data_IF_420103411615
#
_entry.id   IF_420103411615
#
_cell.length_a   1.000
_cell.length_b   1.000
_cell.length_c   1.000
_cell.angle_alpha   90.00
_cell.angle_beta   90.00
_cell.angle_gamma   90.00
#
_symmetry.space_group_name_H-M   'P 1'
#
loop_
_entity.id
_entity.type
_entity.pdbx_description
1 polymer ?
#
# COMPACT_ATOMS: atom_id res chain seq x y z
N UNK A 1 0.32 39.45 25.72
CA UNK A 1 0.71 39.04 25.08
C UNK A 1 0.86 37.60 24.14
N UNK A 2 0.24 36.49 25.24
CA UNK A 2 0.61 35.24 25.44
C UNK A 2 -0.53 34.51 24.83
N UNK A 3 -2.22 34.91 24.87
CA UNK A 3 -2.96 34.02 24.57
C UNK A 3 -2.93 33.85 23.26
N UNK A 4 -1.83 34.69 21.98
CA UNK A 4 -2.39 33.89 20.73
C UNK A 4 -1.00 33.00 20.43
N UNK A 5 -0.25 33.26 21.13
CA UNK A 5 1.05 32.27 21.54
C UNK A 5 0.38 30.44 22.31
N UNK A 6 -0.29 30.92 22.91
CA UNK A 6 -0.96 29.70 23.82
C UNK A 6 -1.90 29.13 22.69
N UNK A 7 -2.93 29.94 21.67
CA UNK A 7 -4.13 29.35 20.94
C UNK A 7 -3.00 28.59 19.87
N UNK A 8 -2.13 29.09 19.17
CA UNK A 8 -1.09 28.57 18.37
C UNK A 8 -0.41 26.77 18.79
N UNK A 9 0.02 26.69 19.65
CA UNK A 9 0.69 25.67 20.76
C UNK A 9 -0.82 24.36 21.00
N UNK A 10 -2.13 25.24 21.31
CA UNK A 10 -2.89 23.91 21.32
C UNK A 10 -3.75 23.39 20.11
N UNK A 11 -3.36 24.70 19.02
CA UNK A 11 -3.80 24.22 17.72
C UNK A 11 -2.90 23.21 17.03
N UNK A 12 -1.72 22.66 17.07
CA UNK A 12 -0.48 22.31 16.90
C UNK A 12 -0.76 21.06 17.33
N UNK A 13 -1.04 20.88 18.82
CA UNK A 13 -0.80 19.53 19.71
C UNK A 13 -2.26 19.14 19.40
N UNK A 14 -3.73 19.81 19.44
CA UNK A 14 -4.82 19.57 18.46
C UNK A 14 -4.89 18.40 17.42
N UNK A 15 -4.03 19.42 16.25
CA UNK A 15 -3.74 19.03 15.02
C UNK A 15 -2.68 17.66 15.06
N UNK A 16 -1.91 18.05 15.66
CA UNK A 16 -1.11 16.70 15.57
C UNK A 16 -1.83 15.43 15.78
N UNK A 17 -2.32 15.60 17.65
CA UNK A 17 -3.18 14.28 18.27
C UNK A 17 -4.08 13.86 17.11
N UNK A 18 -5.38 14.99 16.71
CA UNK A 18 -6.24 14.21 15.39
C UNK A 18 -6.08 13.80 14.35
N UNK A 19 -4.50 14.33 14.03
CA UNK A 19 -3.76 13.27 12.41
C UNK A 19 -3.69 11.62 13.03
N UNK A 20 -2.82 11.88 14.31
CA UNK A 20 -2.20 10.52 14.38
C UNK A 20 -3.51 9.32 15.10
N UNK A 21 -4.31 10.18 16.02
CA UNK A 21 -5.68 8.85 15.80
C UNK A 21 -6.22 8.93 14.86
N UNK A 22 -6.37 9.42 13.69
CA UNK A 22 -7.39 9.30 12.70
C UNK A 22 -6.19 7.71 11.75
N UNK A 23 -4.59 7.93 12.09
CA UNK A 23 -3.89 7.15 11.17
C UNK A 23 -3.72 5.64 12.30
N UNK A 24 -3.92 5.93 13.27
CA UNK A 24 -3.48 4.49 14.71
C UNK A 24 -5.11 3.73 13.75
N UNK A 25 -6.37 4.24 13.78
CA UNK A 25 -7.47 3.71 13.53
C UNK A 25 -7.25 3.11 11.67
N UNK A 26 -7.06 3.69 11.70
CA UNK A 26 -6.84 2.93 9.96
C UNK A 26 -5.61 1.77 9.65
N UNK A 27 -4.76 2.09 10.60
CA UNK A 27 -3.92 0.80 10.74
C UNK A 27 -4.45 -0.54 11.09
N UNK A 28 -4.81 -0.45 11.84
CA UNK A 28 -5.61 -1.07 12.82
C UNK A 28 -6.89 -1.96 12.62
N UNK A 29 -7.57 -1.34 11.57
CA UNK A 29 -9.43 -1.55 10.59
C UNK A 29 -8.14 -2.53 9.79
N UNK A 30 -7.01 -1.66 8.77
CA UNK A 30 -6.56 -2.46 7.79
C UNK A 30 -6.15 -4.48 8.44
N UNK A 31 -5.17 -4.09 9.19
CA UNK A 31 -4.90 -5.49 10.25
C UNK A 31 -5.93 -6.40 10.55
N UNK A 32 -7.48 -5.69 10.42
CA UNK A 32 -8.22 -6.66 10.97
C UNK A 32 -9.25 -7.30 9.52
N UNK A 33 -8.55 -6.24 8.28
CA UNK A 33 -9.13 -6.52 7.01
C UNK A 33 -9.08 -8.35 6.73
N UNK A 34 -9.78 -8.78 6.40
CA UNK A 34 -9.42 -10.51 5.74
C UNK A 34 -8.93 -10.46 4.31
N UNK A 35 -8.03 -11.06 3.86
CA UNK A 35 -8.10 -10.89 2.41
C UNK A 35 -9.51 -11.25 1.58
N UNK A 36 -8.86 -10.16 0.28
CA UNK A 36 -9.70 -9.95 -0.95
C UNK A 36 -10.46 -11.17 -1.14
N UNK A 37 -11.29 -11.37 -2.16
CA UNK A 37 -11.59 -12.64 -2.54
C UNK A 37 -10.52 -13.05 -3.80
N UNK A 38 -10.28 -11.98 -4.60
CA UNK A 38 -8.77 -11.97 -5.48
C UNK A 38 -6.81 -12.83 -4.25
N UNK A 39 -7.17 -12.44 -3.29
CA UNK A 39 -6.04 -12.98 -2.43
C UNK A 39 -5.38 -11.37 -1.99
N UNK A 40 -5.68 -10.76 -2.11
CA UNK A 40 -4.93 -9.19 -1.84
C UNK A 40 -5.64 -8.55 -0.53
N UNK A 41 -3.97 -8.42 0.18
CA UNK A 41 -4.20 -8.43 1.72
C UNK A 41 -3.98 -6.98 2.08
N UNK A 42 -5.04 -6.63 3.02
CA UNK A 42 -4.80 -4.71 3.24
C UNK A 42 -3.80 -4.70 4.12
N UNK A 43 -2.79 -4.12 4.10
CA UNK A 43 -1.64 -3.67 4.40
C UNK A 43 -1.25 -1.75 4.51
N UNK A 44 -0.60 -1.50 5.30
CA UNK A 44 0.00 -0.06 4.94
C UNK A 44 0.64 0.27 3.75
N UNK A 45 0.75 1.18 3.29
CA UNK A 45 1.57 1.81 1.92
C UNK A 45 2.92 1.85 2.35
N UNK A 46 4.01 1.50 1.06
CA UNK A 46 4.83 2.28 1.17
C UNK A 46 5.74 3.39 1.19
N UNK A 47 6.23 4.11 1.82
CA UNK A 47 6.48 5.48 1.94
C UNK A 47 6.94 6.03 0.48
N UNK A 48 6.06 7.25 0.07
CA UNK A 48 6.08 7.70 -1.50
C UNK A 48 5.47 7.21 -2.04
N UNK A 49 4.26 6.18 -2.21
CA UNK A 49 3.28 5.26 -2.70
C UNK A 49 2.30 6.17 -2.33
N UNK A 50 1.10 6.57 -3.98
CA UNK A 50 -0.18 6.82 -3.86
C UNK A 50 -1.00 5.58 -2.97
N UNK A 51 -2.04 5.86 -2.34
CA UNK A 51 -2.79 5.23 -1.42
C UNK A 51 -4.01 4.62 -2.76
N UNK A 52 -3.92 5.33 -4.19
CA UNK A 52 -4.73 4.71 -5.20
C UNK A 52 -4.35 4.29 -6.16
N UNK A 53 -4.16 3.59 -7.28
CA UNK A 53 -3.31 3.32 -8.57
C UNK A 53 -3.09 1.58 -8.03
N UNK A 54 -2.77 1.05 -9.09
CA UNK A 54 -2.04 -0.02 -9.55
C UNK A 54 -0.78 0.34 -9.17
N UNK A 55 0.37 0.05 -8.25
CA UNK A 55 2.22 -0.15 -8.34
C UNK A 55 2.73 -1.59 -8.18
N UNK A 56 3.33 -1.80 -9.11
CA UNK A 56 3.88 -3.05 -9.53
C UNK A 56 5.63 -2.91 -9.09
N UNK A 57 6.06 -3.62 -7.52
CA UNK A 57 6.81 -3.98 -7.19
C UNK A 57 8.06 -4.80 -7.90
N UNK A 58 9.32 -4.85 -8.56
CA UNK A 58 10.18 -5.68 -8.84
C UNK A 58 11.57 -5.18 -8.67
N UNK A 59 12.43 -5.54 -8.14
CA UNK A 59 13.54 -5.04 -7.39
C UNK A 59 14.59 -5.39 -8.61
N UNK A 60 16.07 -3.90 -8.23
CA UNK A 60 16.21 -3.68 -9.71
C UNK A 60 17.49 -4.90 -10.21
N UNK A 61 17.34 -6.21 -9.21
CA UNK A 61 18.35 -6.91 -9.51
C UNK A 61 17.38 -8.52 -9.62
N UNK A 62 15.93 -8.09 -9.84
CA UNK A 62 15.25 -9.65 -10.08
C UNK A 62 15.78 -10.40 -11.06
N UNK A 63 15.61 -11.53 -11.14
CA UNK A 63 15.70 -12.85 -12.38
C UNK A 63 15.14 -11.98 -13.77
N UNK A 64 15.74 -12.38 -14.77
CA UNK A 64 15.15 -11.77 -15.46
C UNK A 64 13.91 -12.61 -16.42
N UNK A 65 13.70 -13.61 -15.56
CA UNK A 65 11.97 -14.03 -15.66
C UNK A 65 11.34 -13.02 -14.92
N UNK A 66 11.58 -12.89 -14.14
CA UNK A 66 10.70 -12.16 -13.04
C UNK A 66 10.62 -10.44 -13.45
N UNK A 67 11.20 -10.40 -14.03
CA UNK A 67 11.44 -8.76 -14.33
C UNK A 67 10.42 -8.67 -15.74
N UNK A 68 10.45 -10.02 -16.87
CA UNK A 68 9.47 -10.25 -17.46
C UNK A 68 8.12 -10.08 -17.30
N UNK A 69 8.25 -11.06 -16.29
CA UNK A 69 7.05 -10.91 -15.60
C UNK A 69 6.25 -9.61 -15.35
N UNK A 70 6.63 -8.66 -14.31
CA UNK A 70 6.62 -7.30 -13.97
C UNK A 70 6.16 -6.97 -14.91
N UNK A 71 7.00 -6.55 -16.30
CA UNK A 71 6.99 -5.91 -17.66
C UNK A 71 5.81 -6.33 -18.79
N UNK A 72 5.05 -7.45 -18.48
CA UNK A 72 4.45 -8.05 -18.93
C UNK A 72 3.14 -7.97 -18.05
N UNK A 73 2.91 -7.89 -17.12
CA UNK A 73 1.95 -7.60 -15.93
C UNK A 73 1.61 -6.04 -16.27
N UNK A 74 2.73 -5.12 -16.27
CA UNK A 74 2.45 -3.56 -16.49
C UNK A 74 1.96 -2.94 -17.51
N UNK A 75 2.76 -3.88 -18.83
CA UNK A 75 2.05 -3.81 -20.50
C UNK A 75 0.69 -3.97 -20.69
N UNK A 76 0.24 -5.41 -19.94
CA UNK A 76 -0.87 -5.45 -19.91
C UNK A 76 -2.21 -5.00 -19.30
N UNK A 77 -2.02 -4.19 -18.31
CA UNK A 77 -2.65 -3.44 -17.03
C UNK A 77 -2.53 -2.05 -17.87
N UNK A 78 -1.55 -1.48 -18.37
CA UNK A 78 -2.16 0.19 -19.35
C UNK A 78 -2.40 -0.23 -20.52
N UNK A 79 -2.36 -1.14 -21.57
CA UNK A 79 -2.95 -1.59 -22.63
C UNK A 79 -4.67 -1.66 -22.19
N UNK A 80 -5.03 -1.71 -20.77
CA UNK A 80 -6.74 -1.92 -20.57
C UNK A 80 -6.80 -0.52 -19.66
N UNK A 81 -6.44 0.13 -19.88
CA UNK A 81 -6.54 1.75 -19.20
C UNK A 81 -6.51 1.78 -17.68
N UNK A 82 -5.34 1.39 -17.10
CA UNK A 82 -5.32 1.41 -15.88
C UNK A 82 -3.81 2.18 -15.72
N UNK A 83 -4.21 2.74 -14.63
CA UNK A 83 -2.89 3.84 -14.55
C UNK A 83 -1.60 3.06 -13.44
N UNK A 84 -0.73 2.67 -14.16
CA UNK A 84 0.24 1.62 -13.43
C UNK A 84 1.89 2.69 -13.02
N UNK A 85 2.28 2.22 -12.00
CA UNK A 85 3.35 3.09 -11.70
C UNK A 85 4.37 1.77 -11.09
N UNK A 86 5.80 1.71 -11.77
CA UNK A 86 6.91 0.86 -11.23
C UNK A 86 7.49 1.38 -10.63
N UNK A 87 8.00 0.42 -8.75
CA UNK A 87 8.93 0.66 -7.93
C UNK A 87 9.82 -0.54 -7.77
N UNK A 88 10.96 -0.03 -7.37
CA UNK A 88 12.35 -1.13 -7.09
C UNK A 88 12.68 -1.21 -5.60
N UNK A 89 11.82 -0.45 -5.04
CA UNK A 89 11.69 -0.41 -3.29
C UNK A 89 10.34 -0.32 -2.57
N UNK A 90 10.25 -0.71 -1.35
CA UNK A 90 9.28 -0.46 -0.88
C UNK A 90 9.64 -0.99 0.70
N UNK A 91 9.61 0.93 0.65
CA UNK A 91 10.53 1.05 2.03
C UNK A 91 8.90 1.57 3.31
N UNK A 92 8.81 0.93 4.36
CA UNK A 92 7.46 0.89 5.42
C UNK A 92 8.33 2.27 6.36
N UNK A 93 7.31 3.48 6.63
CA UNK A 93 8.15 4.27 7.58
C UNK A 93 6.55 4.14 8.54
N UNK A 94 6.81 4.21 9.96
CA UNK A 94 5.26 3.99 11.03
C UNK A 94 5.89 4.61 12.23
N UNK A 95 5.07 5.62 12.27
CA UNK A 95 4.58 6.94 13.18
C UNK A 95 4.82 6.44 14.80
N UNK A 96 4.31 5.16 14.64
CA UNK A 96 4.25 4.16 16.27
C UNK A 96 4.74 2.90 16.13
N UNK A 97 4.68 2.04 16.86
CA UNK A 97 5.16 0.31 16.87
C UNK A 97 3.97 -0.04 16.00
N UNK A 98 3.71 -0.66 14.50
CA UNK A 98 2.56 -0.99 13.84
C UNK A 98 2.15 -2.79 14.64
N UNK A 99 2.77 -2.98 15.42
CA UNK A 99 2.47 -4.50 15.77
C UNK A 99 3.05 -5.59 14.59
N UNK A 100 2.91 -6.62 15.75
CA UNK A 100 3.89 -8.08 15.42
C UNK A 100 2.80 -8.48 13.98
N UNK A 101 1.52 -8.44 14.27
CA UNK A 101 0.76 -9.11 13.50
C UNK A 101 0.51 -8.28 11.74
N UNK A 102 0.93 -6.81 11.81
CA UNK A 102 1.20 -5.83 10.78
C UNK A 102 2.20 -6.06 10.10
N UNK A 103 3.78 -6.30 11.01
CA UNK A 103 4.87 -7.00 10.42
C UNK A 103 4.68 -8.39 9.80
N UNK A 104 4.12 -9.32 10.55
CA UNK A 104 4.04 -10.58 9.61
C UNK A 104 3.24 -10.88 8.40
N UNK A 105 2.50 -10.09 8.11
CA UNK A 105 1.30 -9.58 6.81
C UNK A 105 2.78 -8.83 6.03
N UNK A 106 3.25 -7.91 6.41
CA UNK A 106 4.25 -7.37 5.09
C UNK A 106 5.19 -8.63 5.02
N UNK A 107 6.23 -8.66 5.82
CA UNK A 107 6.56 -9.97 5.63
C UNK A 107 5.92 -11.14 4.64
N UNK A 108 4.71 -11.76 4.76
CA UNK A 108 4.37 -12.64 3.94
C UNK A 108 4.09 -12.58 3.01
N UNK A 109 3.41 -10.94 2.50
CA UNK A 109 3.45 -10.61 1.30
C UNK A 109 4.85 -10.23 0.39
N UNK A 110 5.77 -9.78 0.66
CA UNK A 110 6.95 -9.14 0.45
C UNK A 110 8.21 -10.31 0.09
N UNK A 111 7.85 -11.21 0.98
CA UNK A 111 8.27 -12.62 0.71
C UNK A 111 8.21 -13.68 -0.61
N UNK A 112 6.95 -13.03 -0.93
CA UNK A 112 6.28 -14.08 -1.71
C UNK A 112 7.28 -13.83 -3.37
N UNK A 113 6.72 -14.36 -4.41
CA UNK A 113 6.89 -14.32 -5.74
C UNK A 113 7.31 -12.71 -5.97
N UNK A 114 7.73 -12.44 -6.74
CA UNK A 114 7.83 -10.85 -7.14
C UNK A 114 7.16 -10.97 -8.82
N UNK A 115 6.53 -10.09 -9.48
CA UNK A 115 6.34 -8.96 -8.65
C UNK A 115 5.21 -9.12 -7.64
N UNK A 116 5.13 -7.77 -6.45
CA UNK A 116 4.67 -8.05 -5.36
C UNK A 116 3.69 -6.58 -6.36
N UNK A 117 2.07 -6.58 -6.10
CA UNK A 117 1.45 -5.94 -6.68
C UNK A 117 0.42 -4.80 -5.60
N UNK A 118 0.51 -3.84 -5.72
CA UNK A 118 -0.32 -3.11 -4.47
C UNK A 118 -1.74 -2.32 -5.58
N UNK A 119 -2.70 -2.50 -5.05
CA UNK A 119 -3.95 -2.21 -5.65
C UNK A 119 -4.80 -1.35 -4.22
N UNK A 120 -4.71 -0.17 -4.78
CA UNK A 120 -5.32 0.76 -3.24
C UNK A 120 -5.08 0.14 -1.74
N UNK A 121 -3.78 0.44 -1.27
CA UNK A 121 -3.50 -0.38 0.28
C UNK A 121 -3.51 -1.91 0.50
N UNK A 122 -3.82 -2.41 -0.79
CA UNK A 122 -3.97 -3.93 -0.28
C UNK A 122 -2.57 -4.45 -1.25
N UNK A 123 -1.81 -5.37 -0.72
CA UNK A 123 -0.98 -6.44 -1.83
C UNK A 123 -1.10 -7.61 -1.80
N UNK A 124 -0.06 -8.01 -2.94
CA UNK A 124 -0.57 -9.77 -2.99
C UNK A 124 1.04 -9.53 -3.72
N UNK A 125 1.55 -10.88 -3.71
CA UNK A 125 3.32 -11.32 -4.62
C UNK A 125 1.95 -12.44 -5.44
N UNK A 126 3.23 -12.02 -6.81
CA UNK A 126 2.81 -12.57 -8.22
C UNK A 126 1.20 -12.55 -8.40
N UNK A 127 0.26 -11.73 -8.41
CA UNK A 127 -1.10 -11.95 -8.94
C UNK A 127 -1.08 -11.91 -10.50
N UNK A 128 -2.37 -12.41 -10.93
CA UNK A 128 -2.51 -12.40 -12.80
C UNK A 128 -3.01 -11.56 -12.81
N UNK A 129 -3.38 -11.15 -14.09
CA UNK A 129 -3.35 -9.52 -14.75
C UNK A 129 -5.10 -9.16 -14.57
N UNK A 130 -6.39 -10.54 -14.03
CA UNK A 130 -7.54 -10.43 -14.31
C UNK A 130 -7.86 -10.08 -12.53
N UNK A 131 -7.10 -10.92 -11.50
CA UNK A 131 -7.07 -10.45 -10.17
C UNK A 131 -6.78 -9.07 -9.79
N UNK A 132 -5.88 -8.90 -10.47
CA UNK A 132 -5.39 -6.94 -10.65
C UNK A 132 -6.47 -5.99 -10.79
N UNK A 133 -6.87 -6.39 -12.22
CA UNK A 133 -8.04 -5.66 -12.42
C UNK A 133 -9.11 -5.58 -11.82
N UNK A 134 -9.69 -7.26 -11.49
CA UNK A 134 -11.03 -7.12 -10.21
C UNK A 134 -10.89 -6.52 -9.20
N UNK A 135 -9.51 -6.43 -8.53
CA UNK A 135 -9.72 -5.59 -6.95
C UNK A 135 -9.20 -4.01 -7.49
N UNK A 136 -8.72 -3.41 -8.89
CA UNK A 136 -8.68 -2.35 -8.34
C UNK A 136 -10.01 -1.78 -9.30
N UNK A 137 -11.08 -1.98 -9.65
CA UNK A 137 -12.54 -1.54 -9.84
C UNK A 137 -13.38 -2.18 -9.21
N UNK A 138 -13.27 -2.91 -8.23
CA UNK A 138 -14.15 -3.16 -7.11
C UNK A 138 -13.69 -1.99 -6.07
N UNK A 139 -12.57 -1.23 -5.83
CA UNK A 139 -12.22 -0.01 -5.17
C UNK A 139 -13.35 1.37 -6.40
N UNK A 140 -13.54 1.74 -7.60
CA UNK A 140 -13.77 2.32 -8.10
C UNK A 140 -15.25 2.51 -8.10
N UNK A 141 -15.66 1.74 -7.95
CA UNK A 141 -17.36 1.09 -7.91
C UNK A 141 -17.98 1.63 -6.22
N UNK A 142 -17.21 1.84 -5.42
CA UNK A 142 -17.50 2.19 -3.79
C UNK A 142 -17.68 3.58 -3.50
#
# INVERSE_FOLDING_TARGET
MNLIRLAVLLAIAGGGWHYWQKHSLATAAAALEAPSEHGFVAMPLPSGMAARGVVIFAPENCPSEAAQRADALASQLASRGIPVTRSHSANFTFDADPGRAVLDRINTVMQGEIPIVFVNGKGRANPGVDDVLSEYRRDKGA
#
